data_IF_109463887323
#
_entry.id   IF_109463887323
#
_cell.length_a   1.000
_cell.length_b   1.000
_cell.length_c   1.000
_cell.angle_alpha   90.00
_cell.angle_beta   90.00
_cell.angle_gamma   90.00
#
_symmetry.space_group_name_H-M   'P 1'
#
loop_
_entity.id
_entity.type
_entity.pdbx_description
1 polymer ?
#
# COMPACT_ATOMS: atom_id res chain seq x y z
N UNK A 1 9.40 -0.34 -4.12
CA UNK A 1 9.71 -0.84 -5.16
C UNK A 1 9.77 0.20 -6.57
N UNK A 2 10.81 0.82 -6.91
CA UNK A 2 10.87 1.69 -7.91
C UNK A 2 10.68 1.84 -8.89
N UNK A 3 9.95 2.12 -10.08
CA UNK A 3 9.77 1.74 -11.18
C UNK A 3 10.33 3.09 -12.35
N UNK A 4 11.51 2.59 -13.33
CA UNK A 4 11.97 3.73 -13.49
C UNK A 4 11.57 4.02 -15.49
N UNK A 5 10.86 4.54 -15.67
CA UNK A 5 10.41 4.86 -17.67
C UNK A 5 12.35 5.10 -17.88
N UNK A 6 12.34 3.78 -19.13
CA UNK A 6 13.63 3.76 -19.98
C UNK A 6 12.73 3.63 -21.04
N UNK A 7 12.22 4.42 -22.00
CA UNK A 7 12.23 4.64 -23.43
C UNK A 7 10.51 3.50 -23.32
N UNK A 8 10.51 2.45 -23.73
CA UNK A 8 9.41 1.91 -24.03
C UNK A 8 9.25 0.60 -23.20
N UNK A 9 10.36 0.68 -22.32
CA UNK A 9 10.40 0.03 -20.55
C UNK A 9 9.96 0.35 -19.37
N UNK A 10 9.87 -0.60 -18.49
CA UNK A 10 10.36 -0.12 -17.28
C UNK A 10 10.97 -0.54 -16.42
N UNK A 11 12.18 -0.56 -15.82
CA UNK A 11 13.47 -0.47 -15.17
C UNK A 11 13.33 -0.81 -13.61
N UNK A 12 13.77 -1.61 -13.17
CA UNK A 12 14.22 -1.86 -11.89
C UNK A 12 15.77 -1.87 -11.64
N UNK A 13 16.33 -1.70 -10.81
CA UNK A 13 17.75 -1.43 -10.33
C UNK A 13 18.21 -2.07 -9.27
N UNK A 14 19.56 -2.57 -9.25
CA UNK A 14 19.73 -3.02 -7.62
C UNK A 14 18.61 -4.62 -7.06
N UNK A 15 18.75 -3.79 -6.03
CA UNK A 15 17.96 -4.99 -4.79
C UNK A 15 16.61 -5.08 -5.68
N UNK A 16 15.85 -3.70 -5.79
CA UNK A 16 14.50 -3.67 -6.27
C UNK A 16 14.23 -4.51 -7.71
N UNK A 17 15.20 -4.51 -8.70
CA UNK A 17 15.55 -5.75 -9.56
C UNK A 17 15.59 -7.45 -9.21
N UNK A 18 16.88 -7.23 -8.26
CA UNK A 18 16.54 -8.81 -7.79
C UNK A 18 15.22 -9.19 -7.21
N UNK A 19 14.78 -8.56 -6.50
CA UNK A 19 13.43 -8.69 -6.22
C UNK A 19 12.55 -8.95 -7.00
N UNK A 20 12.47 -7.97 -7.84
CA UNK A 20 11.18 -8.15 -8.63
C UNK A 20 11.55 -8.94 -9.64
N UNK A 21 12.49 -9.35 -10.36
CA UNK A 21 13.08 -10.71 -11.04
C UNK A 21 12.81 -12.00 -10.38
N UNK A 22 12.64 -12.04 -8.80
CA UNK A 22 12.21 -13.29 -8.50
C UNK A 22 10.49 -13.12 -8.37
N UNK A 23 9.91 -12.25 -8.05
CA UNK A 23 8.48 -12.25 -7.76
C UNK A 23 8.05 -11.91 -8.97
N UNK A 24 8.56 -11.66 -10.12
CA UNK A 24 7.45 -11.43 -11.57
C UNK A 24 7.99 -12.66 -12.17
N UNK A 25 9.01 -13.50 -12.18
CA UNK A 25 9.79 -14.33 -12.90
C UNK A 25 10.51 -13.81 -14.13
N UNK A 26 10.77 -12.51 -13.91
CA UNK A 26 11.67 -11.98 -15.46
C UNK A 26 12.88 -12.24 -15.20
N UNK A 27 13.56 -12.20 -16.47
CA UNK A 27 15.28 -12.22 -16.31
C UNK A 27 15.77 -10.99 -15.75
N UNK A 28 16.61 -11.51 -14.87
CA UNK A 28 17.77 -10.34 -14.18
C UNK A 28 18.62 -10.60 -15.36
N UNK A 29 19.10 -9.61 -15.83
CA UNK A 29 19.96 -8.90 -16.53
C UNK A 29 21.37 -7.97 -15.56
N UNK A 30 22.74 -7.61 -16.75
CA UNK A 30 23.65 -7.43 -15.82
C UNK A 30 24.01 -5.87 -17.30
N UNK A 31 23.89 -4.45 -17.52
CA UNK A 31 24.65 -3.91 -18.05
C UNK A 31 25.94 -3.99 -17.86
N UNK A 32 26.77 -4.45 -18.93
CA UNK A 32 27.69 -4.19 -19.13
C UNK A 32 28.48 -2.93 -20.02
N UNK A 33 29.11 -2.28 -18.61
CA UNK A 33 30.34 -0.85 -19.13
C UNK A 33 31.12 -1.29 -19.00
N UNK A 34 32.20 -1.97 -20.23
CA UNK A 34 33.52 -1.86 -20.22
C UNK A 34 33.71 -0.21 -20.31
N UNK A 35 34.20 0.32 -18.97
CA UNK A 35 35.41 1.19 -18.87
C UNK A 35 36.25 0.76 -17.79
N UNK A 36 37.70 0.44 -17.79
CA UNK A 36 38.47 0.17 -16.73
C UNK A 36 38.38 1.31 -16.13
N UNK A 37 38.24 1.48 -14.69
CA UNK A 37 38.70 2.13 -14.02
C UNK A 37 37.77 2.89 -13.58
N UNK A 38 36.35 2.87 -13.19
CA UNK A 38 35.39 3.76 -12.54
C UNK A 38 34.98 2.97 -11.15
N UNK A 39 34.42 3.78 -10.20
CA UNK A 39 34.66 3.36 -9.08
C UNK A 39 33.42 2.34 -8.64
N UNK A 40 33.32 2.03 -7.85
CA UNK A 40 32.77 0.49 -6.87
C UNK A 40 31.55 1.03 -6.99
N UNK A 41 31.02 2.10 -6.79
CA UNK A 41 29.75 2.48 -6.68
C UNK A 41 28.70 2.56 -7.57
N UNK A 42 29.03 2.79 -8.69
CA UNK A 42 28.26 2.56 -10.18
C UNK A 42 28.08 0.89 -10.68
N UNK A 43 29.03 0.29 -9.71
CA UNK A 43 28.71 -1.65 -10.41
C UNK A 43 27.51 -1.74 -9.53
N UNK A 44 27.00 -0.64 -8.40
CA UNK A 44 25.41 -1.27 -7.66
C UNK A 44 24.32 -1.17 -8.62
N UNK A 45 24.10 -0.39 -9.48
CA UNK A 45 23.13 -0.12 -10.64
C UNK A 45 23.18 -0.55 -11.72
N UNK A 46 24.09 -1.65 -12.10
CA UNK A 46 24.28 -2.68 -12.88
C UNK A 46 23.35 -3.80 -13.21
N UNK A 47 23.17 -4.19 -11.89
CA UNK A 47 21.91 -5.07 -11.90
C UNK A 47 20.30 -4.53 -12.36
N UNK A 48 19.48 -5.03 -13.29
CA UNK A 48 18.41 -4.83 -13.66
C UNK A 48 17.30 -5.28 -14.20
N UNK A 49 16.28 -5.11 -14.14
CA UNK A 49 14.94 -6.38 -14.78
C UNK A 49 14.34 -5.03 -15.35
N UNK A 50 13.01 -5.87 -15.82
CA UNK A 50 12.22 -4.78 -16.51
C UNK A 50 11.12 -5.25 -17.84
N UNK A 51 10.18 -4.57 -17.81
CA UNK A 51 9.34 -5.32 -18.83
C UNK A 51 8.48 -3.27 -19.88
N UNK A 52 7.69 -4.28 -20.46
CA UNK A 52 7.33 -2.98 -21.59
C UNK A 52 6.16 -2.33 -20.64
N UNK A 53 6.45 -1.29 -21.40
CA UNK A 53 5.63 -0.10 -20.92
C UNK A 53 3.93 -0.53 -20.82
N UNK A 54 3.46 -1.37 -22.11
CA UNK A 54 2.18 -1.58 -21.98
C UNK A 54 1.89 -2.32 -20.93
N UNK A 55 2.56 -2.90 -20.88
CA UNK A 55 2.12 -4.36 -19.79
C UNK A 55 2.33 -3.87 -17.96
N UNK A 56 2.49 -2.58 -17.65
CA UNK A 56 2.61 -2.20 -16.53
C UNK A 56 1.62 -2.13 -15.86
N UNK A 57 0.25 -2.58 -15.82
CA UNK A 57 -0.72 -2.69 -15.28
C UNK A 57 -1.01 -4.16 -14.69
N UNK A 58 -0.35 -5.01 -15.61
CA UNK A 58 -0.17 -6.43 -15.33
C UNK A 58 0.45 -6.46 -14.09
N UNK A 59 2.13 -6.33 -14.81
CA UNK A 59 3.44 -6.29 -13.48
C UNK A 59 3.02 -5.75 -12.37
N UNK A 60 2.33 -4.33 -12.38
CA UNK A 60 1.91 -3.95 -10.78
C UNK A 60 0.49 -4.65 -10.26
N UNK A 61 0.00 -4.68 -10.88
CA UNK A 61 -1.02 -5.96 -9.95
C UNK A 61 0.15 -6.90 -9.00
N UNK A 62 0.62 -7.64 -9.94
CA UNK A 62 1.47 -9.11 -10.03
C UNK A 62 2.03 -8.34 -8.22
N UNK A 63 3.02 -7.64 -8.28
CA UNK A 63 3.62 -7.03 -7.32
C UNK A 63 3.07 -6.66 -6.22
N UNK A 64 1.95 -5.76 -6.55
CA UNK A 64 0.82 -5.11 -5.37
C UNK A 64 0.19 -6.16 -4.69
N UNK A 65 -0.91 -7.21 -5.72
CA UNK A 65 -1.72 -7.72 -5.22
C UNK A 65 -1.55 -9.05 -4.26
N UNK A 66 -0.22 -9.93 -5.44
CA UNK A 66 -0.36 -10.96 -5.15
C UNK A 66 1.30 -10.82 -3.86
N UNK A 67 1.99 -10.06 -4.06
CA UNK A 67 3.38 -9.90 -3.14
C UNK A 67 2.98 -9.02 -1.87
N UNK A 68 2.01 -7.69 -1.78
CA UNK A 68 1.51 -6.49 -1.36
C UNK A 68 2.89 -5.58 -1.20
N UNK A 69 3.67 -5.85 -2.50
CA UNK A 69 4.74 -4.74 -2.41
C UNK A 69 4.10 -3.35 -2.84
N UNK A 70 5.22 -2.63 -2.44
CA UNK A 70 4.77 -0.57 -3.06
C UNK A 70 5.53 -0.49 -3.94
N UNK A 71 4.62 0.43 -5.14
CA UNK A 71 5.31 0.46 -6.38
C UNK A 71 5.07 2.43 -6.72
N UNK A 72 6.52 3.04 -6.53
CA UNK A 72 5.90 4.21 -7.04
C UNK A 72 6.78 4.17 -8.63
N UNK A 73 5.75 4.64 -9.51
CA UNK A 73 5.76 4.99 -11.07
C UNK A 73 6.64 6.38 -10.99
N UNK A 74 8.03 6.14 -11.62
CA UNK A 74 8.73 7.46 -12.20
C UNK A 74 8.82 7.37 -13.90
N UNK A 75 7.86 8.36 -14.04
CA UNK A 75 8.06 8.60 -15.68
C UNK A 75 8.83 10.15 -15.99
N UNK A 76 8.90 9.68 -17.29
CA UNK A 76 9.80 10.97 -18.05
C UNK A 76 8.95 11.70 -18.33
N UNK A 77 9.49 12.95 -17.48
CA UNK A 77 8.85 14.46 -18.12
C UNK A 77 9.27 15.45 -19.28
N UNK A 78 9.77 14.96 -19.70
CA UNK A 78 10.73 15.29 -20.92
C UNK A 78 11.11 14.62 -22.14
N UNK A 79 11.14 14.91 -23.22
CA UNK A 79 11.34 14.21 -24.16
C UNK A 79 13.17 14.38 -24.32
N UNK A 80 13.56 13.33 -25.23
CA UNK A 80 14.55 13.17 -25.08
C UNK A 80 15.34 13.84 -25.42
N UNK A 81 14.54 14.53 -26.99
CA UNK A 81 15.09 15.64 -27.48
C UNK A 81 15.07 17.16 -26.77
N UNK A 82 14.49 17.53 -26.54
CA UNK A 82 14.51 18.77 -25.23
C UNK A 82 15.51 18.32 -23.89
N UNK A 83 16.03 16.91 -23.78
CA UNK A 83 17.21 16.88 -22.87
C UNK A 83 18.05 17.35 -23.52
N UNK A 84 18.54 16.62 -24.77
CA UNK A 84 19.33 16.94 -25.64
C UNK A 84 19.70 18.38 -26.37
N UNK A 85 18.84 18.83 -26.62
CA UNK A 85 18.92 20.48 -26.37
C UNK A 85 19.26 21.47 -25.09
N UNK A 86 19.01 20.83 -24.09
CA UNK A 86 19.15 21.68 -22.78
C UNK A 86 20.59 20.60 -22.63
N UNK A 87 21.06 20.08 -22.74
CA UNK A 87 22.71 19.46 -22.37
C UNK A 87 23.89 20.13 -23.18
N UNK A 88 23.60 20.26 -24.54
CA UNK A 88 24.18 20.97 -25.19
C UNK A 88 24.64 19.69 -25.69
N UNK A 89 25.19 19.96 -27.36
CA UNK A 89 26.07 19.17 -28.01
C UNK A 89 27.76 18.66 -27.48
N UNK A 90 27.70 16.95 -27.10
CA UNK A 90 27.97 16.38 -26.58
C UNK A 90 28.30 16.07 -25.20
N UNK A 91 27.13 16.35 -24.23
CA UNK A 91 26.98 16.24 -22.94
C UNK A 91 25.46 14.93 -22.64
N UNK A 92 26.28 14.03 -22.40
CA UNK A 92 24.90 12.95 -21.52
C UNK A 92 23.82 13.72 -20.73
N UNK A 93 23.13 14.14 -21.68
CA UNK A 93 21.50 15.29 -20.82
C UNK A 93 21.11 13.90 -20.29
N UNK A 94 20.31 13.88 -19.00
CA UNK A 94 19.68 12.96 -18.38
C UNK A 94 18.30 13.48 -18.40
N UNK A 95 17.44 13.34 -19.02
CA UNK A 95 15.91 12.93 -18.84
C UNK A 95 15.40 13.30 -17.84
N UNK A 96 14.95 14.56 -17.48
CA UNK A 96 14.04 14.94 -16.14
C UNK A 96 13.17 13.60 -16.45
N UNK A 97 12.89 13.49 -14.89
CA UNK A 97 12.09 12.33 -14.08
C UNK A 97 11.19 12.46 -13.03
N UNK A 98 9.96 12.26 -12.80
CA UNK A 98 9.35 12.68 -11.41
C UNK A 98 8.65 11.67 -11.31
N UNK A 99 7.94 10.95 -9.88
CA UNK A 99 7.34 9.67 -9.04
C UNK A 99 5.68 10.59 -9.82
N UNK A 100 4.99 10.10 -10.79
CA UNK A 100 3.95 10.38 -10.80
C UNK A 100 2.58 9.70 -10.16
N UNK A 101 3.02 8.21 -9.44
CA UNK A 101 2.27 7.35 -8.50
C UNK A 101 2.86 6.47 -7.90
N UNK A 102 2.37 6.46 -6.56
CA UNK A 102 3.08 5.34 -5.44
C UNK A 102 1.75 4.63 -5.74
N UNK A 103 1.97 3.26 -5.89
CA UNK A 103 0.79 2.18 -5.78
C UNK A 103 0.70 1.28 -5.01
N UNK A 104 -0.24 0.86 -4.07
CA UNK A 104 -0.24 -0.13 -2.81
C UNK A 104 -1.44 -0.83 -2.85
N UNK A 105 -1.47 -1.89 -1.92
CA UNK A 105 -2.66 -2.66 -1.86
C UNK A 105 -4.02 -1.73 -1.69
N UNK A 106 -3.61 -0.95 -0.61
CA UNK A 106 -4.94 -0.45 -0.45
C UNK A 106 -5.43 1.05 -1.28
N UNK A 107 -4.05 1.40 -2.23
CA UNK A 107 -4.51 1.91 -3.28
C UNK A 107 -4.78 2.17 -4.52
N UNK A 108 -5.48 0.91 -4.94
CA UNK A 108 -5.45 0.09 -6.37
C UNK A 108 -7.23 1.35 -6.83
N UNK A 109 -7.10 1.55 -8.08
CA UNK A 109 -8.62 2.68 -8.47
C UNK A 109 -8.78 1.35 -9.98
N UNK A 110 -7.88 1.09 -10.47
CA UNK A 110 -7.91 0.43 -12.20
C UNK A 110 -8.75 -1.06 -11.73
N UNK A 111 -9.75 -0.98 -12.60
CA UNK A 111 -10.54 -2.05 -12.54
C UNK A 111 -9.69 -3.40 -12.89
N UNK A 112 -8.89 -3.54 -13.75
CA UNK A 112 -7.31 -4.91 -14.10
C UNK A 112 -7.00 -4.97 -12.91
N UNK A 113 -7.05 -3.97 -11.95
CA UNK A 113 -6.29 -4.17 -10.55
C UNK A 113 -6.96 -4.95 -9.33
N UNK A 114 -8.02 -4.63 -9.83
CA UNK A 114 -9.35 -4.78 -8.48
C UNK A 114 -9.71 -6.23 -8.93
N UNK A 115 -10.51 -7.22 -7.69
CA UNK A 115 -11.30 -8.13 -7.60
C UNK A 115 -12.30 -7.46 -8.22
N UNK A 116 -13.78 -8.13 -9.31
CA UNK A 116 -14.91 -7.86 -8.94
C UNK A 116 -16.02 -7.87 -7.83
N UNK A 117 -15.53 -9.42 -7.04
CA UNK A 117 -16.60 -9.93 -5.90
C UNK A 117 -15.71 -9.62 -4.94
N UNK A 118 -14.86 -8.36 -4.67
CA UNK A 118 -13.95 -8.19 -2.95
C UNK A 118 -14.07 -6.17 -3.02
N UNK A 119 -14.33 -6.45 -2.02
CA UNK A 119 -13.75 -4.89 -1.70
C UNK A 119 -12.41 -4.52 -1.51
N UNK A 120 -11.51 -3.52 -1.95
CA UNK A 120 -10.71 -3.38 -1.65
C UNK A 120 -10.08 -2.35 -0.78
N UNK A 121 -10.37 -2.58 0.37
CA UNK A 121 -10.05 -1.97 1.22
C UNK A 121 -8.96 -1.28 2.28
N UNK A 122 -8.91 0.04 2.05
CA UNK A 122 -7.74 0.69 2.91
C UNK A 122 -8.34 1.27 4.36
N UNK A 123 -7.56 0.12 5.38
CA UNK A 123 -7.95 0.61 6.60
C UNK A 123 -6.64 1.54 7.48
N UNK A 124 -7.54 2.02 8.64
CA UNK A 124 -6.49 2.77 9.41
C UNK A 124 -7.38 2.64 10.76
N UNK A 125 -5.60 2.79 11.99
CA UNK A 125 -6.65 2.72 13.07
C UNK A 125 -5.49 3.37 14.01
N UNK A 126 -6.47 4.25 15.01
CA UNK A 126 -5.93 5.07 15.74
C UNK A 126 -6.45 4.80 17.25
N UNK A 127 -5.38 5.03 18.03
CA UNK A 127 -6.08 4.75 19.23
C UNK A 127 -5.51 6.05 20.49
N UNK A 128 -6.20 6.80 21.60
CA UNK A 128 -5.72 7.48 22.36
C UNK A 128 -5.01 6.54 23.72
N UNK A 129 -3.66 7.07 24.14
CA UNK A 129 -3.01 6.37 25.41
C UNK A 129 -3.79 6.48 26.66
N UNK A 130 -4.33 5.08 27.11
CA UNK A 130 -4.81 5.06 27.91
C UNK A 130 -6.26 4.86 28.04
N UNK A 131 -6.74 4.59 26.77
CA UNK A 131 -8.16 4.73 26.59
C UNK A 131 -8.48 2.86 26.30
N UNK A 132 -9.50 2.49 26.91
CA UNK A 132 -10.34 1.23 26.17
C UNK A 132 -10.75 0.87 25.04
N UNK A 133 -11.13 2.40 23.81
CA UNK A 133 -11.62 2.45 22.56
C UNK A 133 -10.66 2.73 22.06
N UNK A 134 -10.92 2.47 20.71
CA UNK A 134 -9.98 3.03 19.13
C UNK A 134 -10.64 3.20 18.80
N UNK A 135 -10.40 4.16 17.30
CA UNK A 135 -10.92 4.53 15.95
C UNK A 135 -9.95 3.39 14.66
N UNK A 136 -11.14 3.34 13.85
CA UNK A 136 -10.85 2.37 12.87
C UNK A 136 -11.69 3.27 11.82
N UNK A 137 -10.59 3.47 11.25
CA UNK A 137 -11.18 4.41 9.39
C UNK A 137 -10.77 3.29 8.91
N UNK A 138 -12.26 2.90 7.65
CA UNK A 138 -11.44 2.43 6.42
C UNK A 138 -12.32 3.47 5.19
N UNK A 139 -11.78 2.83 3.91
CA UNK A 139 -12.61 3.52 2.93
C UNK A 139 -12.24 2.49 1.61
N UNK A 140 -12.98 2.58 0.47
CA UNK A 140 -13.08 2.00 -0.40
C UNK A 140 -12.79 3.00 -1.87
N UNK A 141 -11.78 3.76 -2.66
CA UNK A 141 -11.52 4.31 -3.06
C UNK A 141 -12.61 3.67 -4.63
N UNK A 142 -12.40 2.78 -5.04
CA UNK A 142 -13.01 2.52 -6.30
C UNK A 142 -14.69 2.98 -5.91
N UNK A 143 -15.27 2.71 -4.98
CA UNK A 143 -16.78 2.93 -4.42
C UNK A 143 -17.36 4.65 -3.82
N UNK A 144 -16.08 4.90 -3.54
CA UNK A 144 -15.90 6.33 -2.38
C UNK A 144 -16.53 5.96 -1.06
N UNK A 145 -16.64 4.53 -1.17
CA UNK A 145 -17.32 4.62 0.75
C UNK A 145 -15.86 4.89 1.44
N UNK A 146 -16.42 5.63 2.67
CA UNK A 146 -15.41 5.71 3.74
C UNK A 146 -16.21 6.07 4.94
N UNK A 147 -15.89 5.23 6.12
CA UNK A 147 -16.84 5.29 7.35
C UNK A 147 -15.28 5.44 8.52
N UNK A 148 -15.79 5.73 9.48
CA UNK A 148 -15.34 5.90 10.73
C UNK A 148 -15.97 5.56 11.66
N UNK A 149 -15.43 4.24 12.62
CA UNK A 149 -15.73 3.48 13.46
C UNK A 149 -15.12 3.96 14.63
N UNK A 150 -16.23 3.71 16.02
CA UNK A 150 -15.19 4.09 17.61
C UNK A 150 -15.69 2.25 17.90
N UNK A 151 -14.53 1.45 18.91
CA UNK A 151 -14.59 -0.08 18.86
C UNK A 151 -13.61 0.07 19.75
N UNK A 152 -14.18 -1.06 20.40
CA UNK A 152 -13.42 -1.22 21.68
C UNK A 152 -11.85 -2.07 21.43
N UNK A 153 -11.02 -2.41 22.05
CA UNK A 153 -9.84 -2.57 21.66
C UNK A 153 -10.19 -4.01 22.01
N UNK A 154 -10.82 -5.13 22.74
CA UNK A 154 -11.01 -6.30 22.35
C UNK A 154 -12.02 -6.57 20.87
N UNK A 155 -12.43 -6.00 20.37
CA UNK A 155 -13.08 -5.93 19.11
C UNK A 155 -12.52 -5.66 18.04
N UNK A 156 -11.28 -4.87 18.05
CA UNK A 156 -9.98 -4.70 17.03
C UNK A 156 -10.77 -5.69 15.87
N UNK A 157 -9.89 -7.02 16.35
CA UNK A 157 -9.53 -8.13 15.72
C UNK A 157 -11.07 -8.48 14.48
N UNK A 158 -11.82 -8.57 15.21
CA UNK A 158 -13.20 -9.13 15.20
C UNK A 158 -13.96 -8.23 13.61
N UNK A 159 -13.20 -7.18 14.07
CA UNK A 159 -13.60 -6.19 12.59
C UNK A 159 -12.70 -6.21 11.59
N UNK A 160 -11.17 -6.09 11.78
CA UNK A 160 -10.52 -6.40 11.06
C UNK A 160 -10.36 -7.81 10.12
N UNK A 161 -11.19 -8.80 10.85
CA UNK A 161 -11.55 -10.01 10.30
C UNK A 161 -12.87 -9.52 9.14
N UNK A 162 -13.61 -9.20 9.63
CA UNK A 162 -15.00 -8.63 8.89
C UNK A 162 -14.39 -7.96 7.52
N UNK A 163 -13.50 -6.84 7.79
CA UNK A 163 -13.17 -5.65 6.53
C UNK A 163 -12.26 -6.41 6.03
N UNK A 164 -11.16 -7.34 6.22
CA UNK A 164 -10.54 -7.89 5.13
C UNK A 164 -9.63 -6.66 4.60
N UNK A 165 -9.06 -5.60 5.19
CA UNK A 165 -8.36 -4.69 4.68
C UNK A 165 -7.18 -5.10 3.51
N UNK A 166 -6.84 -5.08 2.70
CA UNK A 166 -5.93 -4.92 2.12
C UNK A 166 -4.86 -4.54 2.14
N UNK A 167 -4.80 -3.03 3.02
CA UNK A 167 -3.32 -2.74 3.71
C UNK A 167 -4.09 -1.56 4.82
N UNK A 168 -3.31 -2.18 6.11
CA UNK A 168 -3.75 -1.47 7.40
C UNK A 168 -2.63 -0.21 7.84
N UNK A 169 -3.22 1.34 7.54
CA UNK A 169 -2.17 1.97 8.17
C UNK A 169 -2.56 2.18 10.08
N UNK A 170 -1.25 2.40 10.50
CA UNK A 170 -0.86 2.54 11.81
C UNK A 170 0.02 3.27 11.77
N UNK A 171 -0.02 4.22 13.42
CA UNK A 171 1.18 5.04 13.99
C UNK A 171 2.40 4.76 13.86
N UNK A 172 2.85 5.97 13.86
CA UNK A 172 4.40 5.32 13.32
C UNK A 172 5.33 4.47 14.20
N UNK A 173 6.06 3.33 14.04
CA UNK A 173 6.75 2.49 14.37
C UNK A 173 7.22 2.96 15.91
N UNK A 174 7.65 3.71 16.13
CA UNK A 174 8.32 4.34 17.34
C UNK A 174 6.82 4.91 18.29
N UNK A 175 5.94 5.16 17.93
CA UNK A 175 4.85 5.63 19.06
C UNK A 175 4.42 4.30 19.21
N UNK A 176 3.95 3.33 18.07
CA UNK A 176 4.12 2.52 18.65
C UNK A 176 4.22 1.10 19.67
N UNK A 177 5.81 1.02 19.41
CA UNK A 177 6.78 0.96 20.31
C UNK A 177 7.11 1.13 21.72
N UNK A 178 6.65 2.27 21.74
CA UNK A 178 6.24 3.54 22.69
C UNK A 178 5.26 3.71 23.77
N UNK A 179 4.30 2.98 23.02
CA UNK A 179 2.81 3.14 23.69
C UNK A 179 2.93 1.92 24.71
N UNK A 180 2.29 2.59 25.91
CA UNK A 180 1.90 1.77 26.77
C UNK A 180 1.63 0.41 26.91
N UNK A 181 0.77 0.14 25.73
CA UNK A 181 -0.06 -0.88 25.17
C UNK A 181 0.84 -1.65 24.02
N UNK A 182 1.68 -1.31 24.01
CA UNK A 182 2.68 -2.34 23.33
C UNK A 182 2.69 -3.88 22.54
N UNK A 183 2.27 -4.30 23.44
CA UNK A 183 1.92 -5.88 23.41
C UNK A 183 0.26 -6.00 22.53
N UNK A 184 -0.51 -4.92 22.86
CA UNK A 184 -1.90 -4.67 22.14
C UNK A 184 -1.63 -4.72 20.51
N UNK A 185 -0.93 -3.77 20.36
CA UNK A 185 0.21 -2.95 18.99
C UNK A 185 0.49 -4.36 18.72
N UNK A 186 1.51 -5.29 18.73
CA UNK A 186 2.70 -6.46 18.43
C UNK A 186 1.33 -7.51 17.90
N UNK A 187 0.55 -7.95 18.52
CA UNK A 187 -0.67 -8.56 18.60
C UNK A 187 -1.50 -8.38 17.48
N UNK A 188 -2.01 -7.63 17.54
CA UNK A 188 -3.33 -7.08 16.58
C UNK A 188 -2.25 -6.86 15.11
N UNK A 189 -1.23 -6.46 15.03
CA UNK A 189 -0.25 -6.25 13.51
C UNK A 189 0.41 -7.71 13.20
N UNK A 190 0.55 -8.76 14.20
CA UNK A 190 0.93 -10.18 13.82
C UNK A 190 -0.75 -10.71 13.03
N UNK A 191 -1.74 -10.77 13.86
CA UNK A 191 -2.73 -11.11 13.90
C UNK A 191 -3.27 -10.49 11.90
N UNK A 192 -3.21 -9.18 12.05
CA UNK A 192 -3.69 -8.71 10.45
C UNK A 192 -2.69 -9.17 9.39
N UNK A 193 -1.12 -9.33 9.79
CA UNK A 193 -0.46 -9.82 8.87
C UNK A 193 -0.37 -10.94 8.41
N UNK A 194 -0.27 -12.00 9.46
CA UNK A 194 -0.21 -13.53 9.25
C UNK A 194 -1.54 -14.46 8.87
N UNK A 195 -2.77 -13.69 9.62
CA UNK A 195 -3.78 -14.38 9.42
C UNK A 195 -4.94 -13.65 8.22
N UNK A 196 -4.98 -12.20 8.10
CA UNK A 196 -5.59 -11.79 6.84
C UNK A 196 -4.47 -11.38 6.12
N UNK A 197 -3.17 -11.48 5.55
CA UNK A 197 -2.52 -11.31 4.67
C UNK A 197 -2.29 -9.83 4.38
N UNK A 198 -3.05 -8.76 5.31
CA UNK A 198 -2.91 -7.59 5.37
C UNK A 198 -1.60 -6.94 4.91
N UNK A 199 -0.95 -5.88 4.54
CA UNK A 199 0.09 -5.40 3.92
C UNK A 199 0.17 -3.69 5.54
N UNK A 200 0.88 -4.19 6.03
CA UNK A 200 0.91 -3.02 7.31
C UNK A 200 1.70 -2.17 7.19
N UNK A 201 1.07 -0.74 7.00
CA UNK A 201 1.78 0.46 6.56
C UNK A 201 2.06 1.44 7.86
N UNK A 202 3.08 1.75 8.42
CA UNK A 202 3.26 2.82 9.36
C UNK A 202 3.49 4.17 8.96
N UNK A 203 2.80 5.24 9.47
CA UNK A 203 2.58 6.67 8.97
C UNK A 203 2.46 7.25 10.50
N UNK A 204 3.03 8.24 10.26
CA UNK A 204 2.88 9.52 11.28
C UNK A 204 1.59 10.02 11.45
N UNK A 205 0.96 9.71 12.49
CA UNK A 205 -0.53 11.08 12.54
C UNK A 205 -0.51 11.92 12.32
N UNK A 206 -0.84 12.47 11.36
CA UNK A 206 -1.45 13.72 10.59
C UNK A 206 -1.39 15.18 11.72
N UNK A 207 -1.10 16.17 11.83
CA UNK A 207 -1.63 16.97 12.25
C UNK A 207 -2.91 17.61 11.48
N UNK A 208 -3.85 17.01 10.94
CA UNK A 208 -5.04 17.62 10.18
C UNK A 208 -5.85 17.98 11.28
N UNK A 209 -5.46 19.80 11.47
CA UNK A 209 -7.04 20.25 11.67
C UNK A 209 -8.29 20.23 11.52
N UNK A 210 -8.89 19.03 11.47
CA UNK A 210 -10.76 18.98 11.48
C UNK A 210 -10.57 19.81 13.26
N UNK A 211 -11.32 20.85 12.58
CA UNK A 211 -11.44 21.66 14.12
C UNK A 211 -12.88 20.45 14.88
N UNK A 212 -12.28 19.98 15.63
CA UNK A 212 -12.82 19.14 16.86
C UNK A 212 -11.63 18.36 16.98
N UNK A 213 -10.32 18.19 17.62
CA UNK A 213 -9.59 17.39 17.27
C UNK A 213 -9.82 16.21 18.48
N UNK A 214 -9.90 14.90 18.00
CA UNK A 214 -10.21 13.46 18.76
C UNK A 214 -9.34 12.54 18.01
N UNK A 215 -9.43 11.05 18.88
CA UNK A 215 -8.68 9.96 18.05
C UNK A 215 -9.52 9.61 16.34
N UNK A 216 -10.78 9.74 16.64
CA UNK A 216 -11.40 9.29 15.44
C UNK A 216 -11.07 10.47 14.25
N UNK A 217 -10.79 11.55 14.35
CA UNK A 217 -10.47 12.51 13.13
C UNK A 217 -8.94 11.61 13.03
N UNK A 218 -7.55 11.39 13.60
CA UNK A 218 -6.68 11.10 13.88
C UNK A 218 -6.90 9.75 12.76
N UNK A 219 -7.47 8.42 12.90
CA UNK A 219 -7.70 7.67 12.07
C UNK A 219 -8.11 8.11 10.45
N UNK A 220 -9.29 8.80 10.29
CA UNK A 220 -9.77 9.22 8.71
C UNK A 220 -8.41 10.30 8.53
N UNK A 221 -7.95 11.14 8.89
CA UNK A 221 -6.83 11.87 8.94
C UNK A 221 -5.58 11.21 7.72
N UNK A 222 -5.45 9.27 8.61
CA UNK A 222 -3.85 9.56 8.30
C UNK A 222 -4.50 8.39 6.87
N UNK A 223 -5.85 8.26 6.78
CA UNK A 223 -6.12 7.32 5.28
C UNK A 223 -5.84 8.78 4.19
N UNK A 224 -6.82 9.91 4.45
CA UNK A 224 -6.71 10.94 3.69
C UNK A 224 -5.13 11.58 3.07
N UNK A 225 -3.88 11.32 3.66
CA UNK A 225 -2.53 12.09 3.54
C UNK A 225 -1.67 10.97 3.45
N UNK A 226 -2.31 9.48 3.23
CA UNK A 226 -1.96 8.42 2.96
C UNK A 226 -2.46 8.41 1.26
N UNK A 227 -3.65 8.99 1.12
CA UNK A 227 -4.34 8.75 -0.55
C UNK A 227 -3.60 9.96 -1.01
N UNK A 228 -3.40 11.16 -0.34
CA UNK A 228 -2.80 12.24 -1.48
C UNK A 228 -1.37 12.08 -1.24
N UNK A 229 -0.43 11.48 -0.91
CA UNK A 229 0.57 10.94 -0.78
C UNK A 229 0.77 9.48 -2.00
N UNK A 230 -0.04 9.31 -2.24
CA UNK A 230 -0.37 7.82 -3.44
C UNK A 230 -0.66 8.46 -4.67
N UNK A 231 -1.41 9.33 -4.72
CA UNK A 231 -1.97 9.64 -5.95
C UNK A 231 -1.26 11.30 -6.16
N UNK A 232 0.07 11.04 -6.16
CA UNK A 232 1.06 12.58 -6.52
C UNK A 232 0.05 13.42 -7.41
N UNK A 233 0.12 14.24 -7.91
CA UNK A 233 -0.38 14.98 -9.05
C UNK A 233 -1.73 15.18 -9.76
N UNK A 234 -2.31 14.13 -9.13
CA UNK A 234 -3.75 14.23 -9.11
C UNK A 234 -4.47 15.20 -8.69
N UNK A 235 -4.91 16.80 -9.02
CA UNK A 235 -5.91 17.42 -8.47
C UNK A 235 -7.43 17.14 -7.91
N UNK A 236 -7.31 16.76 -6.59
CA UNK A 236 -8.25 16.68 -5.91
C UNK A 236 -9.75 16.36 -6.19
N UNK A 237 -9.93 15.07 -6.91
CA UNK A 237 -11.06 14.87 -7.59
C UNK A 237 -11.34 13.67 -6.72
N UNK A 238 -10.27 12.90 -6.00
CA UNK A 238 -10.07 12.16 -4.87
C UNK A 238 -11.02 12.70 -3.25
N UNK A 239 -10.78 14.08 -3.48
CA UNK A 239 -10.72 14.83 -2.54
C UNK A 239 -12.52 14.83 -2.09
N UNK A 240 -13.27 14.77 -3.35
CA UNK A 240 -14.83 14.78 -3.44
C UNK A 240 -15.15 13.16 -2.88
N UNK A 241 -14.79 12.02 -3.43
CA UNK A 241 -15.00 10.92 -3.77
C UNK A 241 -14.79 10.04 -2.03
N UNK A 242 -13.42 10.77 -1.19
CA UNK A 242 -13.36 10.07 0.24
C UNK A 242 -13.77 11.31 1.00
N UNK A 243 -14.81 12.38 1.39
CA UNK A 243 -15.23 13.11 2.22
C UNK A 243 -15.61 11.76 3.18
N UNK A 244 -15.67 12.11 4.03
CA UNK A 244 -15.89 11.04 5.27
C UNK A 244 -17.51 11.43 5.62
N UNK A 245 -18.17 10.25 5.47
CA UNK A 245 -19.89 9.90 5.85
C UNK A 245 -19.68 11.05 7.14
N UNK A 246 -19.92 12.07 7.14
CA UNK A 246 -20.33 13.13 8.42
C UNK A 246 -20.39 12.34 9.65
N UNK A 247 -21.09 11.22 9.51
CA UNK A 247 -21.30 10.50 10.72
C UNK A 247 -20.28 9.29 10.80
N UNK A 248 -19.55 9.89 11.78
CA UNK A 248 -18.89 8.69 12.92
C UNK A 248 -19.89 7.47 13.30
N UNK A 249 -19.90 6.55 12.74
CA UNK A 249 -21.03 5.43 12.64
C UNK A 249 -20.32 4.52 14.43
N UNK A 250 -20.90 4.74 15.24
CA UNK A 250 -21.15 3.58 16.42
C UNK A 250 -21.50 2.67 15.87
N UNK A 251 -21.27 1.67 16.30
CA UNK A 251 -21.04 -0.10 16.15
C UNK A 251 -22.84 -0.64 16.58
N UNK A 252 -23.51 0.48 16.78
CA UNK A 252 -25.26 0.23 17.11
C UNK A 252 -26.02 -0.41 16.21
N UNK A 253 -26.57 -1.05 16.17
CA UNK A 253 -27.68 -1.68 15.19
C UNK A 253 -27.08 -2.66 14.82
N UNK A 254 -25.79 -3.31 14.72
CA UNK A 254 -25.27 -4.86 13.77
C UNK A 254 -25.02 -6.05 15.08
N UNK A 255 -25.45 -7.06 14.81
CA UNK A 255 -25.01 -8.75 15.58
C UNK A 255 -23.43 -8.47 15.18
N UNK A 256 -22.46 -8.36 16.79
CA UNK A 256 -21.15 -8.74 16.14
C UNK A 256 -20.73 -10.47 16.66
N UNK A 257 -19.93 -10.33 15.57
CA UNK A 257 -19.60 -11.74 15.80
C UNK A 257 -17.70 -11.96 15.66
N UNK A 258 -17.08 -12.83 16.98
CA UNK A 258 -15.85 -12.80 17.06
C UNK A 258 -15.31 -13.58 16.03
N UNK A 259 -14.03 -13.25 15.99
CA UNK A 259 -13.35 -13.70 15.25
C UNK A 259 -13.33 -15.38 14.46
N UNK A 260 -13.73 -16.44 15.63
CA UNK A 260 -13.89 -17.53 15.77
C UNK A 260 -15.93 -17.56 15.39
N UNK A 261 -16.15 -17.02 15.45
CA UNK A 261 -17.95 -17.18 14.80
C UNK A 261 -17.44 -17.36 13.12
N UNK A 262 -16.73 -15.79 12.49
CA UNK A 262 -16.98 -15.43 11.69
C UNK A 262 -16.14 -16.64 10.63
N UNK A 263 -14.97 -17.27 11.22
CA UNK A 263 -14.01 -18.52 10.66
C UNK A 263 -14.94 -19.95 10.48
N UNK A 264 -15.95 -19.53 11.31
CA UNK A 264 -16.36 -20.98 11.58
C UNK A 264 -17.70 -21.38 10.93
N UNK A 265 -18.61 -20.25 10.77
CA UNK A 265 -19.86 -19.56 9.86
C UNK A 265 -19.19 -19.87 8.42
N UNK A 266 -18.11 -19.74 7.48
CA UNK A 266 -17.47 -19.89 6.35
C UNK A 266 -18.31 -18.58 5.21
N UNK A 267 -18.72 -17.05 6.24
CA UNK A 267 -19.58 -16.45 5.46
C UNK A 267 -18.89 -15.88 4.08
N UNK A 268 -17.92 -15.62 4.25
CA UNK A 268 -16.79 -15.29 2.70
C UNK A 268 -15.58 -15.91 2.85
N UNK A 269 -14.72 -16.95 3.30
CA UNK A 269 -13.80 -17.25 2.82
C UNK A 269 -14.28 -19.36 3.82
N UNK A 270 -14.05 -20.21 2.70
CA UNK A 270 -14.44 -21.68 3.20
C UNK A 270 -12.82 -22.08 4.38
N UNK A 271 -12.50 -22.24 5.20
CA UNK A 271 -11.52 -23.24 5.68
C UNK A 271 -10.88 -24.09 5.54
N UNK A 272 -10.13 -23.98 4.64
CA UNK A 272 -9.52 -25.11 3.98
C UNK A 272 -8.57 -25.80 5.24
N UNK A 273 -9.24 -27.05 5.78
CA UNK A 273 -8.89 -27.72 6.77
C UNK A 273 -8.37 -28.60 5.20
N UNK A 274 -6.56 -27.90 5.37
CA UNK A 274 -5.98 -29.49 5.02
C UNK A 274 -6.30 -30.53 5.16
N UNK A 275 -7.23 -31.21 4.68
CA UNK A 275 -6.92 -33.19 4.43
C UNK A 275 -5.62 -32.66 3.45
N UNK A 276 -4.37 -32.99 4.09
CA UNK A 276 -3.30 -33.69 3.39
C UNK A 276 -4.02 -35.16 2.70
N UNK A 277 -4.69 -35.34 1.71
CA UNK A 277 -4.75 -36.92 1.30
C UNK A 277 -3.03 -37.56 0.83
N UNK A 278 -2.82 -37.93 1.94
CA UNK A 278 -1.12 -38.79 1.67
C UNK A 278 -2.15 -39.88 0.95
N UNK A 279 -1.60 -39.47 -0.31
CA UNK A 279 -2.38 -40.43 -1.64
C UNK A 279 -1.03 -41.72 -1.58
N UNK A 280 -1.71 -42.84 -1.65
CA UNK A 280 -0.95 -43.97 -1.87
C UNK A 280 -0.46 -44.52 -2.94
#
# INVERSE_FOLDING_TARGET
MLLFQVGDFYELFSDDARRASNLLNITLTRKTKAKAGMSRERDALDIMCGFPLSSLNTYVEKLVRQHGEKVAICNQVESALAAKQRGGVGMDSLVQRQVVRVVTPGSLTEDSMLLPTQNNYLASISKEPGQATCHIAYTDISTGEFVVLTVHMDDVDSELTRLQPSELLVPAQDDVAKAQDSTWWRQRLENAMNALGTVVTFRQQGSVEFANSGASVAAASMIHEYLAYTHVGTPSSHSHACKPSSDVRQLVGRMRFDVSVWRSLELTKVTSLGYNVIGL
#
